data_IF_480760227340
#
_entry.id   IF_480760227340
#
_cell.length_a   1.000
_cell.length_b   1.000
_cell.length_c   1.000
_cell.angle_alpha   90.00
_cell.angle_beta   90.00
_cell.angle_gamma   90.00
#
_symmetry.space_group_name_H-M   'P 1'
#
loop_
_entity.id
_entity.type
_entity.pdbx_description
1 polymer ?
#
# COMPACT_ATOMS: atom_id res chain seq x y z
N UNK A 1 2.82 -4.22 11.90
CA UNK A 1 1.95 -3.11 12.13
C UNK A 1 2.89 -2.12 11.15
N UNK A 2 1.97 -1.37 9.87
CA UNK A 2 2.88 -0.84 9.00
C UNK A 2 2.80 0.48 9.60
N UNK A 3 4.13 1.08 9.07
CA UNK A 3 4.26 2.52 9.44
C UNK A 3 4.45 3.64 8.07
N UNK A 4 4.18 5.34 8.65
CA UNK A 4 4.23 6.08 7.48
C UNK A 4 5.61 5.50 6.61
N UNK A 5 6.29 5.57 5.55
CA UNK A 5 7.03 5.74 4.78
C UNK A 5 7.42 4.24 4.22
N UNK A 6 6.62 3.34 4.39
CA UNK A 6 6.48 1.55 4.34
C UNK A 6 6.35 1.87 2.99
N UNK A 7 7.04 0.88 1.84
CA UNK A 7 6.40 0.76 0.64
C UNK A 7 5.37 -0.46 0.36
N UNK A 8 4.34 -0.68 -0.28
CA UNK A 8 2.85 -0.73 -0.42
C UNK A 8 2.98 -1.40 -1.63
N UNK A 9 2.16 -2.69 -1.95
CA UNK A 9 1.22 -2.89 -3.40
C UNK A 9 -0.32 -2.81 -3.17
N UNK A 10 -1.16 -2.90 -4.11
CA UNK A 10 -2.40 -3.14 -3.90
C UNK A 10 -2.54 -4.77 -4.43
N UNK A 11 -3.48 -4.99 -3.52
CA UNK A 11 -3.90 -6.71 -3.92
C UNK A 11 -5.17 -6.52 -5.14
N UNK A 12 -4.36 -7.02 -5.96
CA UNK A 12 -5.00 -7.44 -7.23
C UNK A 12 -5.36 -8.51 -7.24
N UNK A 13 -6.65 -8.98 -7.62
CA UNK A 13 -7.27 -10.58 -8.09
C UNK A 13 -7.01 -10.61 -9.57
N UNK A 14 -6.02 -9.89 -10.29
CA UNK A 14 -5.82 -10.11 -11.49
C UNK A 14 -4.70 -10.34 -11.49
N UNK A 15 -4.15 -11.47 -12.02
CA UNK A 15 -3.05 -12.43 -12.29
C UNK A 15 -2.54 -11.81 -13.53
N UNK A 16 -1.06 -11.52 -13.46
CA UNK A 16 -0.58 -10.79 -14.87
C UNK A 16 -0.49 -9.13 -15.02
N UNK A 17 -1.12 -8.49 -14.07
CA UNK A 17 -1.27 -7.14 -14.51
C UNK A 17 -0.21 -6.69 -12.99
N UNK A 18 0.72 -5.70 -13.55
CA UNK A 18 1.85 -4.96 -12.44
C UNK A 18 0.22 -4.16 -11.44
N UNK A 19 0.59 -4.86 -9.84
CA UNK A 19 -0.32 -3.96 -8.95
C UNK A 19 0.65 -2.62 -9.00
N UNK A 20 -0.72 -1.70 -8.90
CA UNK A 20 0.22 -0.45 -7.93
C UNK A 20 0.51 -0.52 -6.78
N UNK A 21 1.53 0.68 -6.75
CA UNK A 21 2.96 0.63 -5.82
C UNK A 21 2.06 1.76 -5.30
N UNK A 22 2.76 1.85 -4.04
CA UNK A 22 2.43 3.68 -3.52
C UNK A 22 3.39 3.55 -2.17
N UNK A 23 3.35 4.31 -1.35
CA UNK A 23 3.59 4.68 0.14
C UNK A 23 2.23 4.97 1.12
N UNK A 24 3.08 4.39 2.31
CA UNK A 24 1.80 4.84 3.73
C UNK A 24 2.46 6.36 3.70
N UNK A 25 1.28 6.95 3.69
CA UNK A 25 1.70 8.73 4.49
C UNK A 25 1.07 8.78 5.48
N UNK A 26 0.10 8.06 5.85
CA UNK A 26 -0.89 8.22 7.79
C UNK A 26 -0.83 7.22 7.52
N UNK A 27 -1.01 6.77 9.26
CA UNK A 27 -1.73 5.23 9.96
C UNK A 27 -3.14 5.64 10.65
N UNK A 28 -4.33 5.53 10.12
CA UNK A 28 -5.37 5.66 11.08
C UNK A 28 -5.62 4.53 12.20
N UNK A 29 -6.25 4.17 13.31
CA UNK A 29 -6.53 3.21 14.00
C UNK A 29 -7.73 1.92 12.50
N UNK A 30 -6.88 1.28 12.29
CA UNK A 30 -7.49 0.61 11.40
C UNK A 30 -7.45 0.66 9.59
N UNK A 31 -6.71 1.63 9.70
CA UNK A 31 -6.76 1.99 7.70
C UNK A 31 -5.41 3.03 7.75
N UNK A 32 -4.83 2.87 6.24
CA UNK A 32 -4.15 3.23 5.96
C UNK A 32 -4.27 4.48 4.62
N UNK A 33 -3.73 5.69 5.22
CA UNK A 33 -3.41 6.62 3.93
C UNK A 33 -2.08 6.42 2.61
N UNK A 34 -2.52 6.34 1.76
CA UNK A 34 -1.38 5.65 0.45
C UNK A 34 -1.18 6.91 -0.48
N UNK A 35 -0.24 7.00 -0.43
CA UNK A 35 -0.13 7.83 -1.74
C UNK A 35 0.71 6.69 -2.41
N UNK A 36 -0.23 6.53 -3.77
CA UNK A 36 0.33 5.86 -4.82
C UNK A 36 1.19 6.20 -5.85
N UNK A 37 1.97 5.88 -6.41
CA UNK A 37 2.82 6.28 -7.51
C UNK A 37 2.51 7.09 -8.53
N UNK A 38 0.77 6.84 -8.47
CA UNK A 38 0.37 7.39 -10.14
C UNK A 38 -0.16 8.65 -9.39
N UNK A 39 0.14 9.16 -8.18
CA UNK A 39 -0.13 10.79 -7.54
C UNK A 39 -1.23 10.29 -6.86
N UNK A 40 -2.15 9.22 -6.92
CA UNK A 40 -3.81 9.38 -6.38
C UNK A 40 -3.42 9.05 -4.75
N UNK A 41 -4.41 9.57 -4.10
CA UNK A 41 -4.35 9.22 -2.58
C UNK A 41 -5.46 8.19 -2.24
N UNK A 42 -5.36 7.21 -1.38
CA UNK A 42 -6.71 6.68 -0.93
C UNK A 42 -6.10 5.74 0.46
N UNK A 43 -7.07 5.84 0.90
CA UNK A 43 -7.41 4.75 2.09
C UNK A 43 -7.58 3.19 2.05
N UNK A 44 -6.86 2.75 2.80
CA UNK A 44 -6.85 1.13 2.31
C UNK A 44 -6.49 0.08 3.82
N UNK A 45 -7.33 -1.15 3.60
CA UNK A 45 -6.87 -1.71 5.10
C UNK A 45 -5.64 -2.45 4.99
N UNK A 46 -5.37 -3.49 6.56
CA UNK A 46 -4.29 -3.81 5.86
C UNK A 46 -4.91 -5.20 5.09
N UNK A 47 -6.24 -5.61 4.76
CA UNK A 47 -6.03 -6.86 3.82
C UNK A 47 -5.97 -6.42 2.28
N UNK A 48 -6.29 -5.17 1.87
CA UNK A 48 -6.25 -4.73 0.41
C UNK A 48 -4.86 -4.10 -0.24
N UNK A 49 -4.18 -4.78 1.53
CA UNK A 49 -2.63 -4.35 0.91
C UNK A 49 -1.58 -5.25 1.09
N UNK A 50 -0.12 -5.43 0.33
CA UNK A 50 0.69 -6.33 0.41
C UNK A 50 2.03 -5.02 0.74
N UNK A 51 2.70 -5.26 2.17
CA UNK A 51 3.81 -4.88 2.11
C UNK A 51 4.93 -5.51 1.44
N UNK A 52 5.64 -4.42 0.66
CA UNK A 52 6.81 -4.61 -0.38
C UNK A 52 7.95 -4.59 0.81
N UNK A 53 8.29 -5.74 1.40
CA UNK A 53 9.42 -5.57 2.25
C UNK A 53 10.81 -5.39 1.59
N UNK A 54 11.39 -4.50 1.28
CA UNK A 54 12.71 -5.12 0.61
C UNK A 54 13.49 -6.40 1.03
N UNK A 55 14.12 -7.46 0.94
CA UNK A 55 14.40 -8.18 1.28
C UNK A 55 15.94 -7.44 1.42
N UNK A 56 16.40 -7.93 2.58
CA UNK A 56 17.91 -7.34 3.04
C UNK A 56 18.67 -8.00 2.25
#
# INVERSE_FOLDING_TARGET
>A
MLRPGAKVTRMTKKVGQRAPTGTIVEVQKGSYEILWDDGHRSIATSDGIIPLKKPK
#
